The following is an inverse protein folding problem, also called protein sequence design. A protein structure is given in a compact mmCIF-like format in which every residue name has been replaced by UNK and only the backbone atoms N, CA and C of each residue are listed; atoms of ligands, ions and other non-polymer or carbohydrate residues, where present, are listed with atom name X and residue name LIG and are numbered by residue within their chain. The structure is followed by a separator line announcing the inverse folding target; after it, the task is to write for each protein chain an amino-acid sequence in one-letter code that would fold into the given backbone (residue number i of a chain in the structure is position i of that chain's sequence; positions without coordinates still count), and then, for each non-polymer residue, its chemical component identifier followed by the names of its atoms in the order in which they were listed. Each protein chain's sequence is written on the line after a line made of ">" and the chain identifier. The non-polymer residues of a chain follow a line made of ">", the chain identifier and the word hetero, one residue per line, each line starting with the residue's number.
data_IF_096145621280
#
_entry.id   IF_096145621280
#
_cell.length_a   1.000
_cell.length_b   1.000
_cell.length_c   1.000
_cell.angle_alpha   90.00
_cell.angle_beta   90.00
_cell.angle_gamma   90.00
#
_symmetry.space_group_name_H-M   'P 1'
#
loop_
_entity.id
_entity.type
_entity.pdbx_description
1 polymer ?
#
# COMPACT_ATOMS: atom_id res chain seq x y z
N UNK A 1 7.68 18.74 11.10
CA UNK A 1 6.55 16.95 11.42
C UNK A 1 7.08 16.74 10.11
N UNK A 2 7.70 15.66 9.75
CA UNK A 2 7.99 14.77 8.44
C UNK A 2 6.54 14.61 8.37
N UNK A 3 6.32 13.34 7.11
CA UNK A 3 4.97 12.73 6.72
C UNK A 3 5.52 11.65 6.01
N UNK A 4 5.23 10.24 6.26
CA UNK A 4 5.44 9.23 5.31
C UNK A 4 4.05 8.46 5.28
N UNK A 5 4.18 8.29 4.18
CA UNK A 5 2.97 7.44 3.62
C UNK A 5 3.08 6.02 3.33
N UNK A 6 2.41 5.30 3.90
CA UNK A 6 2.27 3.53 4.04
C UNK A 6 1.74 3.01 3.04
N UNK A 7 1.38 2.85 1.69
CA UNK A 7 0.83 2.80 0.88
C UNK A 7 1.16 0.73 0.56
N UNK A 8 0.59 0.00 0.75
CA UNK A 8 0.42 -1.21 0.82
C UNK A 8 -0.64 -2.00 0.78
N UNK A 9 -0.62 -3.29 0.90
CA UNK A 9 -2.15 -4.66 0.69
C UNK A 9 -2.78 -4.79 2.40
N UNK A 10 -2.90 -6.11 2.26
CA UNK A 10 -3.66 -6.49 3.62
C UNK A 10 -2.20 -6.69 4.62
N UNK A 11 -1.13 -6.37 4.25
CA UNK A 11 0.13 -6.80 5.33
C UNK A 11 0.13 -5.16 5.76
N UNK A 12 -0.43 -4.59 5.20
CA UNK A 12 -0.07 -2.76 5.73
C UNK A 12 -1.29 -2.48 6.32
N UNK A 13 -2.68 -2.85 5.85
CA UNK A 13 -3.70 -2.92 6.40
C UNK A 13 -3.98 -3.21 7.79
N UNK A 14 -3.25 -4.25 8.49
CA UNK A 14 -2.93 -5.34 9.41
C UNK A 14 -4.14 -6.40 9.52
N UNK A 15 -4.66 -7.22 8.32
CA UNK A 15 -5.24 -7.81 8.08
C UNK A 15 -4.99 -9.68 9.13
N UNK A 16 -6.18 -9.90 9.88
CA UNK A 16 -5.87 -10.63 11.18
C UNK A 16 -6.80 -12.15 10.34
N UNK A 17 -5.84 -12.83 9.87
CA UNK A 17 -6.69 -13.94 8.95
C UNK A 17 -7.04 -15.07 10.22
N UNK A 18 -6.78 -15.07 11.45
CA UNK A 18 -7.64 -16.04 12.45
C UNK A 18 -8.90 -15.37 12.66
N UNK A 19 -9.14 -14.14 12.82
CA UNK A 19 -10.45 -13.02 12.86
C UNK A 19 -11.68 -12.47 11.82
N UNK A 20 -10.73 -12.35 10.90
CA UNK A 20 -11.28 -11.60 9.73
C UNK A 20 -11.08 -10.39 9.90
N UNK A 21 -10.51 -9.97 10.95
CA UNK A 21 -10.34 -8.49 11.19
C UNK A 21 -9.16 -7.76 11.10
N UNK A 22 -8.49 -6.72 11.94
CA UNK A 22 -7.74 -6.41 11.93
C UNK A 22 -6.76 -5.84 13.35
N UNK A 23 -5.38 -6.23 13.12
CA UNK A 23 -4.08 -6.12 14.16
C UNK A 23 -4.49 -5.00 14.57
N UNK A 24 -4.92 -4.48 16.18
CA UNK A 24 -4.57 -3.27 16.81
C UNK A 24 -3.19 -2.02 16.39
N UNK A 25 -3.66 -1.37 16.40
CA UNK A 25 -2.82 -0.32 16.14
C UNK A 25 -0.90 -0.65 16.45
N UNK A 26 -1.10 -1.01 17.53
CA UNK A 26 0.02 -1.00 18.43
C UNK A 26 0.58 -2.54 17.58
N UNK A 27 -0.19 -3.70 17.13
CA UNK A 27 0.38 -4.68 16.72
C UNK A 27 1.16 -4.28 15.17
N UNK A 28 0.18 -3.65 14.41
CA UNK A 28 0.31 -3.19 13.11
C UNK A 28 2.00 -2.57 12.75
N UNK A 29 2.50 -2.91 11.58
CA UNK A 29 3.82 -2.57 11.45
C UNK A 29 3.53 -0.92 11.54
N UNK A 30 2.83 -0.63 10.91
CA UNK A 30 2.92 0.94 10.48
C UNK A 30 2.66 1.38 11.69
N UNK A 31 1.76 1.20 12.82
CA UNK A 31 1.89 1.86 14.35
C UNK A 31 3.04 1.78 14.68
N UNK A 32 3.80 0.38 15.14
CA UNK A 32 4.93 0.46 15.35
C UNK A 32 5.58 0.88 14.87
N UNK A 33 6.04 1.80 13.51
CA UNK A 33 7.10 2.44 12.78
C UNK A 33 6.76 3.50 13.84
N UNK A 34 5.54 4.79 13.82
CA UNK A 34 5.07 5.71 14.47
C UNK A 34 5.80 5.80 15.71
N UNK A 35 5.42 4.64 16.43
CA UNK A 35 5.95 4.57 17.80
C UNK A 35 7.82 4.98 18.13
N UNK A 36 8.13 3.62 16.98
CA UNK A 36 9.67 4.39 16.94
C UNK A 36 10.30 5.55 16.59
N UNK A 37 9.60 6.10 15.56
CA UNK A 37 9.94 7.62 14.61
C UNK A 37 9.26 8.83 15.82
N UNK A 38 8.54 8.23 16.50
CA UNK A 38 8.47 9.70 17.46
C UNK A 38 7.29 10.64 17.27
N UNK A 39 7.44 11.55 17.41
CA UNK A 39 6.16 12.92 17.16
C UNK A 39 6.86 13.86 16.31
N UNK A 40 7.85 13.66 15.88
CA UNK A 40 8.75 14.74 14.43
C UNK A 40 7.72 13.83 13.48
N UNK A 41 7.68 12.68 13.09
CA UNK A 41 6.63 12.20 12.16
C UNK A 41 5.62 11.64 12.51
N UNK A 42 4.93 11.68 10.92
CA UNK A 42 3.52 11.41 11.18
C UNK A 42 3.14 10.45 10.18
N UNK A 43 2.70 9.48 10.66
CA UNK A 43 3.01 7.49 9.80
C UNK A 43 1.10 7.79 9.53
N UNK A 44 1.18 8.01 7.89
CA UNK A 44 -0.56 7.49 7.41
C UNK A 44 -0.06 6.26 7.02
N UNK A 45 -1.19 5.67 7.51
CA UNK A 45 -1.51 4.13 6.90
C UNK A 45 -2.39 4.06 5.75
N UNK A 46 -1.93 3.63 4.61
CA UNK A 46 -3.05 3.44 3.40
C UNK A 46 -2.77 1.58 2.85
N UNK A 47 -3.20 1.10 4.18
CA UNK A 47 -3.33 -0.37 3.62
C UNK A 47 -4.68 -0.64 3.39
N UNK A 48 -4.99 -1.53 2.28
CA UNK A 48 -6.19 -1.88 1.25
C UNK A 48 -6.19 -3.59 1.34
N UNK A 49 -6.71 -4.45 1.98
CA UNK A 49 -7.05 -5.46 1.37
C UNK A 49 -6.96 -6.33 -0.12
N UNK A 50 -6.59 -6.79 -0.34
CA UNK A 50 -6.03 -7.46 -2.28
C UNK A 50 -5.79 -6.24 -3.28
N UNK A 51 -5.17 -5.31 -2.42
CA UNK A 51 -4.58 -4.05 -3.44
C UNK A 51 -3.15 -4.88 -3.92
N UNK A 52 -3.22 -4.33 -5.61
CA UNK A 52 -2.04 -5.12 -6.55
C UNK A 52 -1.24 -3.83 -6.89
N UNK A 53 -0.48 -4.08 -7.79
CA UNK A 53 0.21 -2.81 -8.48
C UNK A 53 -0.69 -1.91 -9.17
N UNK A 54 -0.84 -2.77 -9.73
CA UNK A 54 -1.72 -1.89 -11.45
C UNK A 54 -3.22 -2.91 -11.70
N UNK A 55 -2.54 -4.55 -11.26
CA UNK A 55 -3.82 -5.41 -11.97
C UNK A 55 -4.65 -5.16 -11.56
N UNK A 56 -6.03 -5.34 -12.15
CA UNK A 56 -7.11 -5.47 -11.48
C UNK A 56 -8.12 -6.84 -12.59
N UNK A 57 -9.45 -7.60 -11.58
CA UNK A 57 -10.31 -8.08 -12.18
C UNK A 57 -11.11 -7.58 -12.35
N UNK A 58 -12.29 -7.87 -13.34
CA UNK A 58 -13.43 -7.11 -14.17
C UNK A 58 -14.19 -7.23 -12.15
N UNK A 59 -14.96 -5.74 -12.24
CA UNK A 59 -15.53 -4.97 -11.50
C UNK A 59 -14.72 -4.81 -9.94
N UNK A 60 -13.11 -5.22 -10.06
CA UNK A 60 -12.50 -4.76 -8.68
C UNK A 60 -11.37 -3.64 -8.85
N UNK A 61 -11.98 -2.42 -9.67
CA UNK A 61 -11.04 -1.57 -9.86
C UNK A 61 -10.07 -0.97 -8.71
N UNK A 62 -10.97 -0.96 -8.13
CA UNK A 62 -10.61 -0.59 -6.67
C UNK A 62 -9.41 -1.09 -5.88
N UNK A 63 -8.90 -2.27 -6.35
CA UNK A 63 -7.97 -2.83 -5.68
C UNK A 63 -6.56 -2.70 -6.19
N UNK A 64 -7.03 -2.02 -7.69
CA UNK A 64 -5.65 -1.25 -8.37
C UNK A 64 -4.69 -0.47 -7.73
N UNK A 65 -3.65 -0.42 -7.06
CA UNK A 65 -2.85 0.28 -6.69
C UNK A 65 -2.69 1.70 -7.14
N UNK A 66 -2.58 1.38 -8.43
CA UNK A 66 -2.06 2.89 -10.06
C UNK A 66 -3.23 3.54 -9.34
N UNK A 67 -4.84 2.98 -9.54
CA UNK A 67 -5.91 3.37 -9.64
C UNK A 67 -6.14 4.72 -8.22
N UNK A 68 -5.28 4.56 -7.35
CA UNK A 68 -5.55 5.00 -6.26
C UNK A 68 -4.67 5.40 -5.85
N UNK A 69 -3.75 5.75 -6.33
CA UNK A 69 -2.13 6.20 -5.92
C UNK A 69 -2.81 8.00 -5.82
N UNK A 70 -2.77 8.35 -7.06
CA UNK A 70 -2.59 9.77 -7.14
C UNK A 70 -3.97 10.68 -6.11
N UNK A 71 -5.43 9.83 -6.21
CA UNK A 71 -6.24 10.54 -5.24
C UNK A 71 -5.13 10.42 -4.09
N UNK A 72 -4.85 9.31 -3.14
CA UNK A 72 -4.23 9.21 -2.12
C UNK A 72 -3.46 10.28 -1.90
N UNK A 73 -2.16 10.55 -3.01
CA UNK A 73 -1.08 11.66 -2.56
C UNK A 73 -2.02 12.64 -2.55
N UNK A 74 -2.91 13.08 -3.08
CA UNK A 74 -3.39 14.48 -3.35
C UNK A 74 -4.26 14.64 -2.00
N UNK A 75 -4.87 13.80 -1.82
CA UNK A 75 -5.70 13.79 -0.33
C UNK A 75 -4.44 14.01 1.02
N UNK A 76 -3.56 13.35 1.16
CA UNK A 76 -2.77 13.81 2.14
C UNK A 76 -1.28 14.32 1.98
N UNK A 77 -1.53 15.35 1.22
CA UNK A 77 0.17 16.35 0.66
C UNK A 77 0.09 17.52 2.06
N UNK A 78 1.18 17.66 2.20
CA UNK A 78 2.33 17.08 1.35
C UNK A 78 2.84 16.17 2.29
N UNK A 79 3.28 15.50 1.43
CA UNK A 79 4.11 13.91 1.73
C UNK A 79 5.59 13.88 1.73
N UNK A 80 6.40 13.45 2.44
CA UNK A 80 7.77 13.65 1.74
C UNK A 80 8.04 12.15 1.96
N UNK A 81 7.64 10.99 2.37
CA UNK A 81 8.31 10.06 2.03
C UNK A 81 6.76 8.85 1.38
N UNK A 82 7.26 8.22 0.65
CA UNK A 82 6.38 7.02 0.53
C UNK A 82 7.15 5.49 0.78
N UNK A 83 6.72 5.23 1.77
CA UNK A 83 7.12 3.46 1.73
C UNK A 83 5.66 2.64 1.00
N UNK A 84 6.22 1.58 -0.17
CA UNK A 84 5.47 0.80 -0.53
C UNK A 84 5.41 -0.60 -0.41
N UNK A 85 4.57 -1.23 0.30
CA UNK A 85 4.93 -2.88 0.06
C UNK A 85 3.65 -3.23 -1.01
N UNK A 86 3.72 -3.63 -1.98
CA UNK A 86 2.66 -4.12 -2.82
C UNK A 86 3.61 -5.65 -3.98
N UNK A 87 2.15 -5.72 -4.54
CA UNK A 87 2.65 -7.81 -5.18
C UNK A 87 3.06 -9.00 -4.52
N UNK A 88 2.37 -9.07 -3.37
CA UNK A 88 2.09 -10.12 -3.26
C UNK A 88 -0.12 -10.40 -3.88
N UNK A 89 -0.63 -9.95 -3.78
CA UNK A 89 -2.06 -9.99 -4.59
C UNK A 89 -1.43 -10.38 -6.24
N UNK A 90 -0.49 -9.74 -6.47
CA UNK A 90 -0.31 -9.67 -8.49
C UNK A 90 0.33 -11.21 -8.45
N UNK A 91 0.89 -12.07 -7.74
CA UNK A 91 0.73 -13.42 -7.77
C UNK A 91 -0.65 -14.19 -7.77
N UNK A 92 -1.74 -13.88 -7.65
CA UNK A 92 -2.59 -14.71 -7.67
C UNK A 92 -2.77 -15.36 -9.10
N UNK A 93 -3.38 -16.74 -9.22
CA UNK A 93 -3.21 -17.29 -10.22
C UNK A 93 -4.27 -16.62 -11.60
N UNK A 94 -5.24 -15.90 -11.54
CA UNK A 94 -6.41 -15.34 -12.09
C UNK A 94 -5.32 -14.11 -13.27
N UNK A 95 -4.48 -13.93 -12.41
CA UNK A 95 -4.14 -12.82 -13.54
C UNK A 95 -2.61 -13.47 -14.52
N UNK A 96 -2.45 -14.69 -13.99
CA UNK A 96 -1.29 -15.22 -14.84
C UNK A 96 -0.05 -14.41 -15.52
N UNK A 97 0.44 -13.70 -14.35
CA UNK A 97 1.22 -12.59 -14.42
C UNK A 97 2.53 -13.23 -14.34
N UNK A 98 3.82 -12.76 -15.02
CA UNK A 98 5.54 -12.91 -14.19
C UNK A 98 5.83 -12.08 -13.23
N UNK A 99 6.92 -13.14 -13.20
CA UNK A 99 7.82 -11.75 -12.01
C UNK A 99 8.45 -10.26 -12.69
N UNK A 100 8.39 -10.28 -13.51
CA UNK A 100 9.20 -9.31 -14.62
C UNK A 100 7.50 -8.26 -15.02
N UNK A 101 6.77 -8.79 -14.96
CA UNK A 101 5.02 -8.28 -15.49
C UNK A 101 5.07 -7.06 -13.72
N UNK A 102 5.08 -8.11 -12.77
CA UNK A 102 4.87 -7.45 -11.54
C UNK A 102 5.70 -6.76 -10.62
N UNK A 103 7.41 -6.55 -11.26
CA UNK A 103 7.96 -5.42 -11.21
C UNK A 103 7.69 -4.12 -11.86
N UNK A 104 7.69 -4.56 -13.20
CA UNK A 104 7.02 -2.95 -14.30
C UNK A 104 5.58 -3.00 -13.44
N UNK A 105 5.07 -3.26 -13.02
CA UNK A 105 4.01 -2.88 -11.88
C UNK A 105 4.44 -1.64 -11.04
N UNK A 106 5.14 -2.10 -10.25
CA UNK A 106 5.93 -1.57 -8.77
C UNK A 106 6.45 -0.48 -9.89
N UNK A 107 7.38 -0.58 -10.56
CA UNK A 107 8.07 0.74 -11.27
C UNK A 107 7.09 1.57 -11.53
N UNK A 108 5.81 1.41 -12.00
CA UNK A 108 4.87 2.46 -12.65
C UNK A 108 4.59 2.91 -11.49
N UNK A 109 4.18 2.99 -10.53
CA UNK A 109 3.63 3.07 -9.20
C UNK A 109 4.76 4.28 -9.19
N UNK A 110 5.92 3.68 -8.60
CA UNK A 110 7.31 4.61 -8.41
C UNK A 110 7.35 5.69 -9.27
N UNK A 111 6.76 5.72 -10.89
CA UNK A 111 7.17 6.99 -11.47
C UNK A 111 6.23 7.43 -11.39
N UNK A 112 4.96 7.30 -11.38
CA UNK A 112 3.71 7.93 -10.97
C UNK A 112 3.36 9.00 -9.31
N UNK A 113 4.70 8.70 -8.62
CA UNK A 113 4.89 9.04 -7.12
C UNK A 113 5.71 10.31 -7.84
N UNK A 114 6.21 10.54 -8.45
CA UNK A 114 7.15 10.88 -9.22
C UNK A 114 7.04 12.42 -10.09
N UNK A 115 6.01 11.99 -10.75
CA UNK A 115 5.25 12.62 -11.23
C UNK A 115 4.45 13.57 -10.39
#
# INVERSE_FOLDING_TARGET
>A
MKTILCYGDSNTYGYNPVTGGRWPEDIRWTGRLQQLLGDEYKVIEEGCNGRTTMYKAPGEGWKSGLEYLKPCLNSHKPVDEVVMMLGTNDLKMDFGLCTEEIAAGAERLVKEIHD
#
